data_IF_941088723665
#
_entry.id   IF_941088723665
#
_cell.length_a   1.000
_cell.length_b   1.000
_cell.length_c   1.000
_cell.angle_alpha   90.00
_cell.angle_beta   90.00
_cell.angle_gamma   90.00
#
_symmetry.space_group_name_H-M   'P 1'
#
loop_
_entity.id
_entity.type
_entity.pdbx_description
1 polymer ?
#
# COMPACT_ATOMS: atom_id res chain seq x y z
N UNK A 1 -6.38 -2.87 -27.68
CA UNK A 1 -5.59 -2.20 -26.11
C UNK A 1 -5.57 -3.60 -25.39
N UNK A 2 -5.26 -4.45 -24.83
CA UNK A 2 -5.33 -4.90 -23.79
C UNK A 2 -6.14 -4.10 -22.68
N UNK A 3 -7.41 -3.74 -22.62
CA UNK A 3 -8.11 -3.18 -20.96
C UNK A 3 -7.30 -3.86 -19.85
N UNK A 4 -6.58 -4.24 -18.99
CA UNK A 4 -6.48 -3.99 -18.22
C UNK A 4 -7.25 -4.56 -16.57
N UNK A 5 -7.85 -5.70 -16.25
CA UNK A 5 -8.82 -5.84 -15.60
C UNK A 5 -8.47 -5.66 -14.38
N UNK A 6 -8.08 -4.72 -13.66
CA UNK A 6 -7.87 -4.51 -12.27
C UNK A 6 -7.34 -3.26 -12.09
N UNK A 7 -7.57 -2.56 -11.34
CA UNK A 7 -7.08 -1.53 -10.79
C UNK A 7 -7.12 -1.99 -9.30
N UNK A 8 -5.50 -1.83 -8.86
CA UNK A 8 -5.21 -2.40 -7.69
C UNK A 8 -4.46 -1.06 -6.77
N UNK A 9 -4.99 -0.55 -5.48
CA UNK A 9 -4.41 -0.03 -4.75
C UNK A 9 -3.41 -0.62 -3.83
N UNK A 10 -2.45 -0.83 -3.57
CA UNK A 10 -1.63 -1.05 -2.00
C UNK A 10 -1.18 -0.50 -1.35
N UNK A 11 -1.54 -0.24 -0.02
CA UNK A 11 -1.55 0.77 0.95
C UNK A 11 -0.64 -0.08 2.26
N UNK A 12 0.19 0.62 2.84
CA UNK A 12 1.10 0.20 3.68
C UNK A 12 0.95 1.40 4.57
N UNK A 13 0.80 0.76 6.00
CA UNK A 13 1.27 1.52 6.93
C UNK A 13 2.42 0.64 8.16
N UNK A 14 2.91 1.46 8.52
CA UNK A 14 4.17 0.82 9.69
C UNK A 14 3.98 2.18 10.89
N UNK A 15 3.82 1.38 12.00
CA UNK A 15 3.56 1.82 13.17
C UNK A 15 4.36 0.86 14.16
N UNK A 16 5.81 1.61 14.78
CA UNK A 16 6.75 1.16 15.57
C UNK A 16 7.18 -0.14 15.08
N UNK A 17 7.55 -0.32 13.78
CA UNK A 17 7.68 -1.94 13.23
C UNK A 17 6.70 -2.86 13.04
N UNK A 18 5.84 -2.43 13.78
CA UNK A 18 4.19 -3.04 12.44
C UNK A 18 3.50 -3.23 11.29
N UNK A 19 3.90 -3.42 10.26
CA UNK A 19 3.26 -3.28 8.99
C UNK A 19 1.97 -3.72 9.23
N UNK A 20 1.40 -3.25 8.31
CA UNK A 20 0.22 -3.07 8.21
C UNK A 20 -0.29 -2.76 6.46
N UNK A 21 -0.58 -4.08 5.96
CA UNK A 21 -1.16 -4.36 4.26
C UNK A 21 -2.41 -4.39 4.52
N UNK A 22 -2.81 -3.47 3.62
CA UNK A 22 -4.27 -3.16 2.37
C UNK A 22 -4.12 -3.22 1.09
N UNK A 23 -4.91 -4.21 0.40
CA UNK A 23 -4.67 -3.96 -1.07
C UNK A 23 -6.29 -3.82 -1.19
N UNK A 24 -6.67 -2.80 -2.32
CA UNK A 24 -7.87 -3.03 -3.03
C UNK A 24 -8.01 -2.86 -4.27
N UNK A 25 -9.61 -3.89 -5.08
CA UNK A 25 -9.19 -3.89 -6.55
C UNK A 25 -10.39 -4.33 -6.61
N UNK A 26 -10.25 -5.14 -8.23
CA UNK A 26 -11.23 -5.82 -8.11
C UNK A 26 -10.76 -6.66 -9.48
N UNK A 27 -11.22 -7.54 -9.71
CA UNK A 27 -10.64 -9.22 -10.41
C UNK A 27 -12.14 -9.94 -11.05
N UNK A 28 -12.64 -10.20 -12.12
CA UNK A 28 -13.10 -11.33 -12.95
C UNK A 28 -12.82 -12.10 -13.26
N UNK A 29 -12.98 -13.26 -12.44
CA UNK A 29 -12.10 -14.92 -12.54
C UNK A 29 -13.04 -15.10 -13.95
N UNK A 30 -11.74 -16.47 -14.19
CA UNK A 30 -12.34 -17.35 -15.82
C UNK A 30 -13.68 -18.08 -15.26
N UNK A 31 -13.49 -18.64 -13.73
CA UNK A 31 -14.89 -19.56 -13.11
C UNK A 31 -14.61 -19.03 -11.66
N UNK A 32 -15.76 -18.76 -11.18
CA UNK A 32 -15.93 -18.20 -10.25
C UNK A 32 -15.71 -19.59 -8.99
N UNK A 33 -15.88 -20.34 -9.25
CA UNK A 33 -15.61 -21.63 -8.11
C UNK A 33 -14.12 -22.19 -8.36
N UNK A 34 -13.74 -21.71 -9.08
CA UNK A 34 -12.15 -22.17 -9.12
C UNK A 34 -11.12 -20.92 -9.70
N UNK A 35 -11.29 -20.19 -8.10
CA UNK A 35 -10.18 -18.89 -8.29
C UNK A 35 -9.38 -19.10 -6.59
N UNK A 36 -8.45 -18.80 -6.43
CA UNK A 36 -8.10 -18.06 -4.79
C UNK A 36 -6.76 -16.85 -4.76
N UNK A 37 -7.21 -16.25 -4.11
CA UNK A 37 -5.99 -14.92 -4.22
C UNK A 37 -4.89 -15.38 -2.95
N UNK A 38 -3.56 -14.82 -3.33
CA UNK A 38 -2.71 -15.35 -2.66
C UNK A 38 -1.25 -13.61 -2.22
N UNK A 39 -1.07 -13.43 -0.70
CA UNK A 39 -0.46 -12.63 -0.46
C UNK A 39 0.93 -13.30 -0.87
N UNK A 40 1.88 -12.77 -0.95
CA UNK A 40 3.44 -13.00 -1.12
C UNK A 40 4.33 -12.16 -0.17
N UNK A 41 4.77 -12.34 0.61
CA UNK A 41 5.80 -11.22 0.96
C UNK A 41 7.30 -11.88 1.34
N UNK A 42 8.15 -11.19 0.17
CA UNK A 42 9.65 -11.54 0.14
C UNK A 42 9.44 -13.09 -0.51
N UNK A 43 8.37 -13.29 -1.43
CA UNK A 43 8.10 -14.35 -1.85
C UNK A 43 7.54 -15.41 -1.32
N UNK A 44 7.33 -15.10 -0.15
CA UNK A 44 6.79 -16.64 0.73
C UNK A 44 5.10 -15.88 0.90
N UNK A 45 4.05 -17.17 1.16
CA UNK A 45 2.74 -17.17 1.12
C UNK A 45 2.73 -16.60 2.53
N UNK A 46 1.68 -15.36 2.66
CA UNK A 46 1.51 -14.64 4.30
C UNK A 46 -0.23 -15.02 4.35
N UNK A 47 -0.43 -15.00 5.57
CA UNK A 47 -1.79 -15.15 6.11
C UNK A 47 -2.61 -13.91 5.50
N UNK A 48 -4.03 -13.55 5.04
CA UNK A 48 -4.37 -12.18 5.42
C UNK A 48 -5.44 -12.95 5.25
N UNK A 49 -6.61 -11.66 5.96
CA UNK A 49 -7.94 -11.54 5.21
C UNK A 49 -8.29 -10.99 4.19
N UNK A 50 -9.15 -11.91 3.38
CA UNK A 50 -9.48 -11.31 2.15
C UNK A 50 -11.78 -11.25 1.82
N UNK A 51 -12.01 -9.73 2.17
CA UNK A 51 -13.03 -9.68 2.22
C UNK A 51 -13.76 -9.22 0.65
N UNK A 52 -14.70 -10.29 0.29
CA UNK A 52 -15.08 -9.97 -1.48
C UNK A 52 -16.19 -8.74 -1.16
N UNK A 53 -16.46 -7.97 -2.14
CA UNK A 53 -17.48 -7.33 -2.63
C UNK A 53 -18.08 -6.70 -3.55
N UNK A 54 -19.17 -6.23 -3.93
CA UNK A 54 -19.56 -6.08 -5.17
C UNK A 54 -19.50 -4.82 -5.58
N UNK A 55 -19.10 -4.79 -6.94
CA UNK A 55 -18.42 -3.24 -7.31
C UNK A 55 -19.48 -3.06 -8.54
N UNK A 56 -20.42 -1.60 -7.96
CA UNK A 56 -21.74 -1.55 -8.84
C UNK A 56 -21.00 -0.66 -10.28
N UNK A 57 -20.08 0.30 -10.00
CA UNK A 57 -19.04 1.05 -10.98
C UNK A 57 -18.58 0.11 -12.07
N UNK A 58 -18.72 -1.61 -11.94
CA UNK A 58 -18.12 -2.25 -12.84
C UNK A 58 -19.31 -3.07 -13.54
N UNK A 59 -20.38 -2.37 -13.27
CA UNK A 59 -21.91 -3.16 -13.43
C UNK A 59 -21.73 -3.60 -15.40
N UNK A 60 -21.41 -2.20 -15.83
CA UNK A 60 -21.33 -2.39 -17.44
C UNK A 60 -20.31 -3.60 -18.27
N UNK A 61 -19.15 -3.66 -17.66
CA UNK A 61 -18.00 -5.08 -17.82
C UNK A 61 -18.82 -6.02 -17.07
N UNK A 62 -19.37 -6.53 -16.33
CA UNK A 62 -20.08 -7.33 -15.73
C UNK A 62 -21.52 -7.83 -16.63
N UNK A 63 -21.73 -7.26 -16.96
CA UNK A 63 -23.39 -7.20 -18.24
C UNK A 63 -22.53 -7.51 -19.93
N UNK A 64 -21.24 -7.14 -19.84
CA UNK A 64 -20.94 -7.39 -21.22
C UNK A 64 -20.25 -8.96 -21.16
N UNK A 65 -19.67 -9.37 -20.10
CA UNK A 65 -19.39 -10.55 -20.03
C UNK A 65 -20.85 -11.87 -19.52
N UNK A 66 -21.97 -10.89 -19.37
CA UNK A 66 -22.91 -12.12 -19.24
C UNK A 66 -23.37 -11.91 -17.84
N UNK A 67 -22.30 -11.76 -17.02
CA UNK A 67 -22.67 -11.89 -15.54
C UNK A 67 -23.38 -11.23 -14.56
N UNK A 68 -24.01 -10.96 -13.34
CA UNK A 68 -24.67 -10.59 -12.93
C UNK A 68 -24.55 -9.28 -12.01
N UNK A 69 -24.98 -8.09 -11.60
CA UNK A 69 -24.94 -7.09 -10.77
C UNK A 69 -24.52 -7.68 -9.47
N UNK A 70 -24.91 -8.94 -8.75
CA UNK A 70 -24.56 -9.79 -7.21
C UNK A 70 -22.91 -10.30 -7.53
N UNK A 71 -22.23 -10.29 -8.65
CA UNK A 71 -21.22 -10.98 -8.57
C UNK A 71 -20.41 -10.48 -7.38
N UNK A 72 -19.61 -10.76 -6.73
CA UNK A 72 -18.51 -10.43 -6.02
C UNK A 72 -17.03 -10.23 -6.42
N UNK A 73 -17.05 -9.43 -7.26
CA UNK A 73 -15.77 -9.33 -7.80
C UNK A 73 -14.58 -8.41 -7.64
N UNK A 74 -15.10 -7.66 -6.50
CA UNK A 74 -14.23 -6.81 -5.47
C UNK A 74 -13.72 -7.45 -4.43
N UNK A 75 -12.69 -6.81 -4.09
CA UNK A 75 -11.58 -7.63 -3.02
C UNK A 75 -10.57 -6.23 -2.12
N UNK A 76 -11.27 -6.86 -0.55
CA UNK A 76 -10.13 -6.20 0.17
C UNK A 76 -9.05 -7.14 0.72
N UNK A 77 -8.18 -7.09 0.94
CA UNK A 77 -6.85 -7.68 1.54
C UNK A 77 -6.65 -6.97 2.60
N UNK A 78 -6.29 -7.72 3.61
CA UNK A 78 -5.62 -7.11 4.83
C UNK A 78 -4.79 -7.88 5.53
N UNK A 79 -3.39 -7.86 5.95
CA UNK A 79 -2.56 -8.52 6.31
C UNK A 79 -1.46 -7.89 7.49
N UNK A 80 -1.41 -8.19 8.13
CA UNK A 80 -0.20 -7.85 9.87
C UNK A 80 1.03 -7.91 9.53
N UNK A 81 2.25 -7.90 9.77
CA UNK A 81 3.64 -8.15 9.88
C UNK A 81 4.39 -7.72 10.69
N UNK A 82 5.16 -8.53 11.58
CA UNK A 82 5.93 -7.72 12.59
C UNK A 82 7.30 -7.71 11.55
N UNK A 83 7.40 -7.86 10.16
CA UNK A 83 8.90 -7.43 9.66
C UNK A 83 8.83 -6.44 8.82
N UNK A 84 10.03 -5.57 9.13
CA UNK A 84 10.37 -4.04 8.59
C UNK A 84 11.50 -4.54 7.63
N UNK A 85 11.98 -5.85 7.38
CA UNK A 85 13.06 -6.09 5.82
C UNK A 85 11.72 -6.40 5.01
N UNK A 86 10.90 -5.87 4.33
CA UNK A 86 10.08 -6.09 3.14
C UNK A 86 10.89 -5.46 2.12
N UNK A 87 11.03 -6.82 1.46
CA UNK A 87 11.40 -6.27 -0.19
C UNK A 87 10.50 -5.92 -0.90
N UNK A 88 9.78 -6.82 -1.10
CA UNK A 88 8.75 -7.39 -2.13
C UNK A 88 7.38 -7.88 -1.46
N UNK A 89 6.27 -7.14 -1.91
CA UNK A 89 4.87 -7.77 -1.75
C UNK A 89 4.23 -8.11 -3.37
N UNK A 90 3.80 -9.58 -3.54
CA UNK A 90 3.41 -9.53 -4.48
C UNK A 90 1.50 -10.16 -4.24
N UNK A 91 1.14 -9.50 -4.94
CA UNK A 91 -0.68 -10.32 -4.70
C UNK A 91 -0.94 -10.43 -6.03
N UNK A 92 -1.64 -12.17 -6.17
CA UNK A 92 -1.31 -12.55 -7.13
C UNK A 92 -2.51 -13.70 -7.25
N UNK A 93 -3.87 -14.30 -8.06
CA UNK A 93 -4.81 -14.55 -8.50
C UNK A 93 -4.15 -16.14 -9.11
N UNK A 94 -4.49 -17.35 -8.53
CA UNK A 94 -4.84 -18.46 -9.42
C UNK A 94 -6.05 -18.61 -10.01
N UNK A 95 -6.24 -18.56 -10.87
CA UNK A 95 -7.34 -18.81 -11.59
C UNK A 95 -7.52 -20.15 -12.46
N UNK A 96 -7.90 -20.90 -12.64
CA UNK A 96 -8.43 -22.43 -13.54
C UNK A 96 -6.33 -22.68 -13.28
N UNK A 97 -6.39 -22.57 -12.26
CA UNK A 97 -4.42 -23.31 -12.39
C UNK A 97 -3.45 -23.04 -13.25
N UNK A 98 -3.57 -21.01 -13.45
CA UNK A 98 -2.43 -20.29 -13.90
C UNK A 98 -2.88 -19.26 -12.69
N UNK A 99 -1.63 -18.85 -12.41
CA UNK A 99 -1.15 -17.74 -11.29
C UNK A 99 -1.02 -16.42 -12.16
N UNK A 100 -1.73 -15.63 -12.21
CA UNK A 100 -1.11 -14.07 -12.13
C UNK A 100 -1.05 -13.49 -11.52
N UNK A 101 0.12 -12.22 -11.49
CA UNK A 101 0.50 -11.22 -10.56
C UNK A 101 -0.86 -10.29 -11.06
N UNK A 102 -1.33 -9.47 -9.85
CA UNK A 102 -2.11 -8.17 -9.61
C UNK A 102 -2.04 -7.11 -9.34
N UNK A 103 -0.96 -7.69 -8.07
CA UNK A 103 -0.04 -6.04 -7.59
C UNK A 103 1.25 -6.48 -7.39
N UNK A 104 2.35 -5.70 -7.61
CA UNK A 104 3.76 -5.93 -7.05
C UNK A 104 3.73 -4.67 -6.56
N UNK A 105 4.63 -4.52 -5.36
CA UNK A 105 5.33 -3.47 -4.71
C UNK A 105 6.72 -3.88 -4.20
N UNK A 106 7.63 -3.50 -4.88
CA UNK A 106 9.16 -3.64 -4.88
C UNK A 106 9.07 -2.60 -4.15
N UNK A 107 9.86 -2.76 -2.51
CA UNK A 107 9.98 -2.15 -1.70
C UNK A 107 11.66 -2.05 -1.37
N UNK A 108 12.14 -2.60 -2.82
CA UNK A 108 13.62 -2.73 -2.78
C UNK A 108 14.32 -1.32 -2.76
N UNK A 109 13.37 -0.47 -3.80
CA UNK A 109 14.14 1.44 -4.03
C UNK A 109 13.34 1.88 -3.24
N UNK A 110 12.57 1.59 -1.90
CA UNK A 110 11.83 2.82 -0.44
C UNK A 110 12.55 2.06 0.61
N UNK A 111 13.18 2.83 1.20
CA UNK A 111 13.51 2.17 2.65
C UNK A 111 13.28 3.81 3.55
N UNK A 112 13.84 3.57 4.87
CA UNK A 112 13.47 4.56 6.04
C UNK A 112 14.91 3.71 6.52
N UNK A 113 15.50 4.86 7.33
CA UNK A 113 16.28 4.77 8.56
C UNK A 113 16.09 5.82 9.29
N UNK A 114 15.90 5.08 10.68
CA UNK A 114 15.45 5.90 12.03
C UNK A 114 16.64 5.92 12.62
N UNK A 115 16.91 7.42 13.09
CA UNK A 115 18.15 7.80 13.90
C UNK A 115 17.79 7.94 15.05
N UNK A 116 18.60 7.58 16.77
CA UNK A 116 18.06 7.64 17.97
C UNK A 116 18.15 8.67 18.52
N UNK A 117 18.08 10.16 17.39
CA UNK A 117 17.43 11.48 18.19
C UNK A 117 15.23 11.23 17.91
N UNK A 118 14.99 10.50 17.38
CA UNK A 118 13.45 10.44 17.12
C UNK A 118 12.83 9.93 18.74
N UNK A 119 12.01 10.56 19.19
CA UNK A 119 11.09 10.52 20.27
C UNK A 119 10.14 9.53 19.81
N UNK A 120 9.56 9.69 18.58
CA UNK A 120 8.46 8.83 18.14
C UNK A 120 8.53 9.01 16.49
N UNK A 121 7.53 8.33 15.67
CA UNK A 121 7.35 8.10 14.46
C UNK A 121 6.40 7.16 14.11
N UNK A 122 5.75 7.31 12.98
CA UNK A 122 4.73 6.71 12.44
C UNK A 122 4.95 6.73 10.59
N UNK A 123 4.49 5.64 10.13
CA UNK A 123 4.55 6.02 8.69
C UNK A 123 3.04 5.33 8.76
N UNK A 124 2.09 6.26 8.35
CA UNK A 124 0.53 5.80 8.23
C UNK A 124 0.10 5.29 6.58
N UNK A 125 0.83 5.62 5.29
CA UNK A 125 0.60 5.11 4.38
C UNK A 125 1.83 5.20 3.31
N UNK A 126 2.19 3.83 2.70
CA UNK A 126 2.79 3.91 1.40
C UNK A 126 1.54 3.08 0.80
N UNK A 127 1.85 4.09 -0.52
CA UNK A 127 0.96 3.61 -1.74
C UNK A 127 1.83 3.81 -2.70
N UNK A 128 1.46 2.61 -3.77
CA UNK A 128 1.63 2.61 -5.09
C UNK A 128 0.50 2.71 -6.02
N UNK A 129 1.14 3.83 -6.78
CA UNK A 129 -0.07 4.08 -8.32
C UNK A 129 0.65 3.85 -9.42
N UNK A 130 -0.28 3.15 -10.48
CA UNK A 130 0.66 3.17 -12.00
C UNK A 130 0.16 4.29 -12.65
N UNK A 131 0.92 4.87 -13.17
CA UNK A 131 0.40 5.80 -14.60
C UNK A 131 0.08 5.34 -15.40
N UNK A 132 -0.79 5.89 -16.30
CA UNK A 132 -1.25 5.66 -17.52
C UNK A 132 0.05 5.57 -18.73
N UNK A 133 1.29 6.19 -18.49
CA UNK A 133 2.29 5.51 -18.72
C UNK A 133 2.92 4.74 -18.57
N UNK A 134 2.74 3.94 -17.21
CA UNK A 134 3.52 2.88 -16.78
C UNK A 134 4.08 2.75 -15.90
N UNK A 135 4.54 4.18 -15.20
CA UNK A 135 5.34 4.24 -14.17
C UNK A 135 4.70 4.13 -12.96
N UNK A 136 5.60 3.49 -11.73
CA UNK A 136 4.85 3.56 -10.62
C UNK A 136 5.71 4.73 -9.96
N UNK A 137 4.27 5.48 -9.62
CA UNK A 137 4.25 6.40 -8.04
C UNK A 137 4.28 6.04 -7.10
N UNK A 138 4.88 6.52 -5.99
CA UNK A 138 4.96 6.39 -4.62
C UNK A 138 4.58 7.56 -3.84
N UNK A 139 3.54 7.42 -2.68
CA UNK A 139 3.14 8.10 -2.34
C UNK A 139 3.24 7.45 -0.49
N UNK A 140 4.06 8.33 0.38
CA UNK A 140 4.72 8.16 1.67
C UNK A 140 3.86 9.43 2.13
N UNK A 141 3.08 8.69 3.46
CA UNK A 141 2.50 9.66 4.61
C UNK A 141 3.05 9.31 5.82
N UNK A 142 3.24 10.28 6.98
CA UNK A 142 3.52 9.77 8.00
C UNK A 142 3.28 10.94 8.90
N UNK A 143 4.18 10.76 10.01
CA UNK A 143 4.40 11.69 11.25
C UNK A 143 5.80 11.80 11.92
N UNK A 144 6.47 12.54 12.13
CA UNK A 144 7.40 12.16 13.49
C UNK A 144 7.72 13.60 14.39
N UNK A 145 8.25 13.45 15.63
CA UNK A 145 8.62 13.64 17.22
C UNK A 145 9.86 13.39 16.92
N UNK A 146 10.33 14.45 17.00
CA UNK A 146 11.88 14.56 17.74
C UNK A 146 12.41 15.62 18.54
N UNK A 147 13.76 14.99 18.91
CA UNK A 147 14.27 16.27 19.76
C UNK A 147 14.95 17.61 19.33
N UNK A 148 14.91 17.68 17.65
CA UNK A 148 15.77 19.00 17.15
C UNK A 148 15.24 18.42 15.78
N UNK A 149 15.91 19.45 14.44
CA UNK A 149 15.25 19.71 13.56
C UNK A 149 15.33 18.37 12.95
N UNK A 150 14.28 18.04 11.81
CA UNK A 150 14.06 16.98 11.12
C UNK A 150 14.13 16.77 9.67
N UNK A 151 15.22 16.00 8.89
CA UNK A 151 15.59 16.30 7.53
C UNK A 151 14.81 14.46 7.05
N UNK A 152 14.19 14.52 6.36
CA UNK A 152 14.12 13.60 5.64
C UNK A 152 14.46 13.28 3.68
N UNK A 153 14.91 12.00 4.27
CA UNK A 153 15.96 11.69 2.57
C UNK A 153 15.57 10.49 2.20
N UNK A 154 14.81 10.28 1.01
CA UNK A 154 14.14 9.57 0.16
C UNK A 154 15.72 9.13 -0.46
N UNK A 155 16.04 7.97 -0.79
CA UNK A 155 17.17 6.92 -1.27
C UNK A 155 16.84 5.95 -2.13
N UNK A 156 17.08 5.34 -3.16
CA UNK A 156 16.97 4.05 -3.58
C UNK A 156 17.56 2.89 -2.86
N UNK A 157 17.64 1.50 -3.57
CA UNK A 157 18.35 0.77 -2.99
C UNK A 157 19.90 0.54 -2.86
N UNK A 158 20.34 1.22 -3.97
CA UNK A 158 21.66 1.40 -4.40
C UNK A 158 22.19 2.73 -3.28
N UNK A 159 21.71 3.15 -2.59
CA UNK A 159 21.79 4.75 -1.85
C UNK A 159 22.05 5.79 -2.08
N UNK A 160 21.28 5.85 -3.49
CA UNK A 160 20.94 7.01 -4.57
C UNK A 160 20.18 7.95 -4.29
N UNK A 161 20.36 9.42 -3.69
CA UNK A 161 19.12 10.53 -4.03
C UNK A 161 18.47 10.21 -5.05
N UNK A 162 16.76 10.19 -4.10
CA UNK A 162 16.03 10.11 -5.29
C UNK A 162 14.95 11.78 -5.45
N UNK A 163 14.32 12.10 -6.30
CA UNK A 163 14.04 13.22 -6.30
C UNK A 163 12.82 13.20 -5.92
N UNK A 164 12.22 14.34 -5.16
CA UNK A 164 10.82 14.04 -4.28
C UNK A 164 10.31 15.52 -4.17
N UNK A 165 9.17 15.31 -4.13
CA UNK A 165 8.49 16.66 -3.83
C UNK A 165 8.04 16.31 -2.17
N UNK A 166 8.02 17.45 -1.28
CA UNK A 166 7.80 17.29 0.17
C UNK A 166 6.88 18.16 0.59
N UNK A 167 5.83 17.70 1.35
CA UNK A 167 4.52 18.60 1.97
C UNK A 167 4.63 18.50 3.77
N UNK A 168 4.91 19.31 4.34
CA UNK A 168 4.62 19.32 5.54
C UNK A 168 3.26 19.53 6.17
N UNK A 169 2.70 19.24 6.96
CA UNK A 169 1.48 19.16 6.96
C UNK A 169 0.84 19.03 8.67
N UNK A 170 -0.24 19.56 9.27
CA UNK A 170 -0.38 20.17 10.34
C UNK A 170 -0.77 18.60 11.21
N UNK A 171 -0.98 18.61 12.10
CA UNK A 171 -1.68 16.96 12.93
C UNK A 171 -1.96 17.18 14.47
N UNK A 172 -3.05 17.71 14.17
CA UNK A 172 -3.48 18.16 15.22
C UNK A 172 -3.92 16.93 16.35
N UNK A 173 -4.46 15.77 15.42
CA UNK A 173 -4.32 14.74 16.04
C UNK A 173 -3.31 14.41 17.16
N UNK A 174 -2.16 14.66 16.97
CA UNK A 174 -1.01 14.05 17.80
C UNK A 174 -1.11 14.82 18.83
N UNK A 175 -1.50 16.04 19.05
CA UNK A 175 -1.98 16.77 20.71
C UNK A 175 -2.71 16.21 20.80
N UNK A 176 -4.13 15.93 20.07
CA UNK A 176 -5.56 15.65 20.98
C UNK A 176 -5.60 13.98 21.67
N UNK A 177 -4.19 13.24 20.83
CA UNK A 177 -3.93 12.16 21.49
C UNK A 177 -3.18 12.06 22.07
N UNK A 178 -2.06 12.81 23.15
CA UNK A 178 -1.70 13.07 23.49
C UNK A 178 0.12 13.12 23.61
N UNK A 179 0.38 12.76 22.41
CA UNK A 179 1.82 12.49 21.60
C UNK A 179 2.37 13.78 21.87
N UNK A 180 2.49 14.65 21.97
CA UNK A 180 2.91 16.11 21.78
C UNK A 180 1.90 17.15 22.26
N UNK A 181 2.49 17.95 22.96
CA UNK A 181 1.72 19.58 23.88
C UNK A 181 2.43 20.21 22.71
N UNK A 182 3.07 20.39 22.08
CA UNK A 182 4.18 21.85 21.26
C UNK A 182 3.49 21.67 20.11
N UNK A 183 2.54 22.66 19.67
CA UNK A 183 1.98 22.73 18.08
C UNK A 183 3.00 22.82 17.23
N UNK A 184 4.27 23.49 17.27
CA UNK A 184 5.29 23.47 15.98
C UNK A 184 5.86 22.33 15.86
N UNK A 185 6.06 21.28 16.89
CA UNK A 185 6.43 20.04 16.47
C UNK A 185 4.83 18.63 16.36
N UNK A 186 4.15 19.48 16.07
CA UNK A 186 3.10 18.45 15.75
C UNK A 186 2.43 18.21 14.49
N UNK A 187 3.52 17.96 13.45
CA UNK A 187 3.56 17.84 12.21
C UNK A 187 3.74 16.54 11.74
N UNK A 188 3.36 16.10 10.46
CA UNK A 188 3.59 14.88 9.16
C UNK A 188 3.97 15.67 8.24
N UNK A 189 4.37 14.49 7.35
CA UNK A 189 4.33 14.60 5.74
C UNK A 189 3.88 14.12 4.65
N UNK A 190 3.96 14.50 3.48
CA UNK A 190 3.68 13.60 2.60
C UNK A 190 5.05 13.89 1.50
N UNK A 191 5.11 12.54 0.87
CA UNK A 191 6.36 12.40 0.40
C UNK A 191 5.56 11.75 -1.47
N UNK A 192 6.30 12.16 -2.36
CA UNK A 192 5.58 12.43 -3.85
C UNK A 192 7.19 12.26 -4.72
#
# INVERSE_FOLDING_TARGET
MKKSNNVINVQLSDNQGKLHIRIAGWYIPKDFNDYSFELLINGKKTECSIEHITREDKLDELLERGLNRECEIGFIVKADTDKTDINEIKFVVVDSGETKELASLDNKDIGYTIEDQLLQYNIDCIWAENTPDGDTVYRITGWVLSKGDISIEVVNRDNKKVDYTYVKCDRHDLIDNGYTEDKEKAYGFTIS
#
